data_IF_732380100561
#
_entry.id   IF_732380100561
#
_cell.length_a   1.000
_cell.length_b   1.000
_cell.length_c   1.000
_cell.angle_alpha   90.00
_cell.angle_beta   90.00
_cell.angle_gamma   90.00
#
_symmetry.space_group_name_H-M   'P 1'
#
loop_
_entity.id
_entity.type
_entity.pdbx_description
1 polymer ?
#
# COMPACT_ATOMS: atom_id res chain seq x y z
N UNK A 1 -19.27 0.62 -2.69
CA UNK A 1 -19.14 0.21 -1.27
C UNK A 1 -19.28 -1.29 -1.56
N UNK A 2 -18.32 -1.91 -0.80
CA UNK A 2 -18.31 -3.24 -0.64
C UNK A 2 -18.59 -3.58 1.02
N UNK A 3 -19.50 -4.45 1.27
CA UNK A 3 -19.89 -4.99 2.98
C UNK A 3 -18.54 -5.86 3.08
N UNK A 4 -18.01 -5.97 4.22
CA UNK A 4 -17.31 -7.08 4.98
C UNK A 4 -17.49 -8.34 4.44
N UNK A 5 -18.52 -8.65 4.31
CA UNK A 5 -19.09 -10.21 3.73
C UNK A 5 -18.46 -10.22 2.28
N UNK A 6 -18.72 -9.58 1.54
CA UNK A 6 -18.48 -9.39 0.25
C UNK A 6 -17.18 -9.26 0.15
N UNK A 7 -16.45 -8.42 0.71
CA UNK A 7 -14.39 -8.30 0.95
C UNK A 7 -13.99 -9.55 1.19
N UNK A 8 -14.82 -10.31 2.41
CA UNK A 8 -13.96 -11.81 2.54
C UNK A 8 -14.40 -12.87 1.42
N UNK A 9 -15.06 -12.88 0.70
CA UNK A 9 -15.90 -14.12 -0.15
C UNK A 9 -15.31 -14.09 -1.53
N UNK A 10 -14.48 -12.57 -1.98
CA UNK A 10 -14.40 -12.03 -3.12
C UNK A 10 -12.90 -13.35 -3.46
N UNK A 11 -12.73 -13.51 -4.96
CA UNK A 11 -11.73 -14.30 -5.19
C UNK A 11 -10.53 -12.81 -5.01
N UNK A 12 -9.40 -13.68 -5.44
CA UNK A 12 -8.36 -13.03 -5.20
C UNK A 12 -8.68 -11.97 -6.47
N UNK A 13 -9.03 -12.55 -7.76
CA UNK A 13 -8.80 -11.83 -9.48
C UNK A 13 -10.56 -11.08 -9.08
N UNK A 14 -11.56 -10.72 -8.29
CA UNK A 14 -12.40 -9.91 -8.31
C UNK A 14 -12.02 -9.06 -7.38
N UNK A 15 -10.66 -9.24 -6.57
CA UNK A 15 -10.33 -7.99 -5.12
C UNK A 15 -9.25 -7.48 -6.46
N UNK A 16 -8.64 -7.85 -7.40
CA UNK A 16 -7.36 -7.77 -8.09
C UNK A 16 -7.91 -6.86 -9.80
N UNK A 17 -9.24 -7.05 -9.74
CA UNK A 17 -9.78 -6.17 -11.04
C UNK A 17 -9.16 -5.20 -11.01
N UNK A 18 -8.30 -4.60 -10.62
CA UNK A 18 -7.53 -3.42 -10.51
C UNK A 18 -6.10 -3.62 -11.02
N UNK A 19 -5.88 -4.93 -11.32
CA UNK A 19 -4.19 -5.40 -11.38
C UNK A 19 -3.60 -4.85 -13.21
N UNK A 20 -4.74 -4.52 -13.94
CA UNK A 20 -4.51 -3.70 -15.30
C UNK A 20 -3.67 -2.51 -15.66
N UNK A 21 -2.43 -2.30 -14.43
CA UNK A 21 -1.38 -1.57 -14.81
C UNK A 21 -1.23 -1.65 -16.75
N UNK A 22 -1.66 -1.84 -17.79
CA UNK A 22 -1.64 -1.57 -19.14
C UNK A 22 -0.50 -0.25 -19.38
N UNK A 23 0.25 -0.42 -20.02
CA UNK A 23 1.11 0.10 -20.34
C UNK A 23 0.48 1.69 -21.15
N UNK A 24 0.14 2.68 -20.82
CA UNK A 24 -0.54 3.63 -21.70
C UNK A 24 0.50 4.82 -21.67
N UNK A 25 0.37 5.92 -22.30
CA UNK A 25 1.74 6.63 -22.03
C UNK A 25 1.75 7.45 -20.98
N UNK A 26 3.02 7.00 -20.61
CA UNK A 26 3.44 8.69 -19.59
C UNK A 26 3.48 9.62 -19.78
N UNK A 27 3.34 10.83 -18.43
CA UNK A 27 3.85 11.94 -19.04
C UNK A 27 5.16 12.24 -18.77
N UNK A 28 5.94 11.28 -18.00
CA UNK A 28 7.36 11.33 -18.40
C UNK A 28 7.46 9.94 -18.08
N UNK A 29 8.71 9.25 -18.92
CA UNK A 29 9.23 8.55 -18.72
C UNK A 29 10.70 8.30 -18.50
N UNK A 30 11.13 7.62 -17.42
CA UNK A 30 12.85 7.49 -17.04
C UNK A 30 13.38 6.60 -17.42
N UNK A 31 13.87 7.31 -18.73
CA UNK A 31 15.28 6.10 -19.60
C UNK A 31 16.61 6.58 -19.66
N UNK A 32 16.88 7.33 -17.95
CA UNK A 32 18.25 7.24 -17.58
C UNK A 32 18.71 6.47 -16.64
N UNK A 33 19.89 6.18 -16.69
CA UNK A 33 20.18 5.42 -14.59
C UNK A 33 20.41 6.73 -13.78
N UNK A 34 20.50 8.28 -14.13
CA UNK A 34 20.17 8.83 -13.16
C UNK A 34 19.53 10.09 -13.92
N UNK A 35 18.77 10.89 -12.59
CA UNK A 35 17.73 12.44 -13.12
C UNK A 35 17.72 12.48 -11.99
N UNK A 36 17.00 13.83 -12.33
CA UNK A 36 16.51 15.15 -10.98
C UNK A 36 15.67 15.64 -11.19
N UNK A 37 14.17 15.47 -10.62
CA UNK A 37 12.95 16.42 -10.90
C UNK A 37 12.20 17.17 -9.68
N UNK A 38 12.40 18.16 -9.98
CA UNK A 38 12.44 19.18 -8.45
C UNK A 38 11.05 19.89 -9.36
N UNK A 39 9.62 20.31 -8.06
CA UNK A 39 8.30 21.19 -8.23
C UNK A 39 7.92 20.68 -9.44
N UNK A 40 7.95 19.88 -10.14
CA UNK A 40 7.14 19.27 -11.42
C UNK A 40 5.95 18.73 -11.13
N UNK A 41 4.91 19.17 -12.08
CA UNK A 41 3.48 18.68 -11.95
C UNK A 41 3.49 17.83 -13.32
N UNK A 42 2.89 16.24 -13.27
CA UNK A 42 2.89 15.30 -14.12
C UNK A 42 1.11 15.26 -14.16
N UNK A 43 0.47 15.18 -15.07
CA UNK A 43 -0.42 15.01 -15.49
C UNK A 43 -0.81 14.19 -16.78
N UNK A 44 -1.59 12.93 -16.90
CA UNK A 44 -1.63 12.14 -17.96
C UNK A 44 -2.97 11.70 -18.14
N UNK A 45 -4.05 11.95 -19.14
CA UNK A 45 -4.80 11.60 -19.36
C UNK A 45 -5.58 10.11 -19.41
N UNK A 46 -4.85 9.33 -19.95
CA UNK A 46 -4.83 8.28 -20.45
C UNK A 46 -4.01 6.89 -19.95
N UNK A 47 -2.58 7.44 -19.19
CA UNK A 47 -1.87 7.05 -18.34
C UNK A 47 -0.98 7.74 -17.31
N UNK A 48 -0.07 7.37 -16.99
CA UNK A 48 0.81 7.40 -15.58
C UNK A 48 1.53 8.69 -15.84
N UNK A 49 1.07 9.23 -14.58
CA UNK A 49 1.92 10.76 -14.30
C UNK A 49 3.17 10.56 -14.52
N UNK A 50 3.94 9.60 -13.57
CA UNK A 50 5.61 9.56 -14.06
C UNK A 50 5.97 8.50 -13.74
N UNK A 51 6.44 7.61 -14.68
CA UNK A 51 6.81 6.34 -14.80
C UNK A 51 8.80 6.19 -14.40
N UNK A 52 9.38 5.30 -13.81
CA UNK A 52 10.53 5.00 -13.75
C UNK A 52 10.74 3.43 -14.40
N UNK A 53 11.23 3.02 -15.68
CA UNK A 53 10.66 1.82 -15.90
C UNK A 53 12.11 1.11 -17.15
N UNK A 54 12.95 2.07 -16.88
CA UNK A 54 14.45 1.53 -17.27
C UNK A 54 14.98 0.94 -16.19
N UNK A 55 15.62 -0.35 -16.66
CA UNK A 55 16.29 -1.52 -15.81
C UNK A 55 17.75 -0.42 -15.05
N UNK A 56 17.79 -0.71 -13.78
CA UNK A 56 18.14 -0.03 -12.42
C UNK A 56 18.48 1.43 -12.59
N UNK A 57 17.52 1.70 -13.16
CA UNK A 57 17.73 3.63 -13.00
C UNK A 57 17.37 3.99 -11.38
N UNK A 58 17.74 5.38 -11.31
CA UNK A 58 17.89 5.54 -9.84
C UNK A 58 17.85 7.09 -9.89
N UNK A 59 16.25 7.67 -10.32
CA UNK A 59 16.32 9.41 -10.51
C UNK A 59 16.17 9.77 -8.88
N UNK A 60 16.10 11.19 -8.76
CA UNK A 60 15.85 12.04 -7.50
C UNK A 60 14.45 12.39 -8.04
N UNK A 61 13.71 12.32 -7.17
CA UNK A 61 12.20 13.08 -7.44
C UNK A 61 11.91 13.71 -6.26
N UNK A 62 12.17 15.40 -6.33
CA UNK A 62 11.56 16.02 -5.05
C UNK A 62 10.30 16.89 -5.31
N UNK A 63 9.64 17.04 -3.84
CA UNK A 63 8.86 18.16 -4.58
C UNK A 63 7.67 18.15 -5.41
N UNK A 64 7.66 17.03 -6.33
CA UNK A 64 6.86 16.59 -7.13
C UNK A 64 5.97 16.05 -7.02
N UNK A 65 3.88 16.46 -7.85
CA UNK A 65 3.62 16.02 -7.75
C UNK A 65 2.57 14.96 -9.07
N UNK A 66 1.94 14.36 -8.96
CA UNK A 66 1.30 13.31 -10.39
C UNK A 66 -0.37 13.20 -9.96
N UNK A 67 -0.78 14.13 -10.66
CA UNK A 67 -2.64 14.53 -10.27
C UNK A 67 -3.78 14.44 -10.98
N UNK A 68 -4.11 13.76 -11.14
CA UNK A 68 -5.93 13.65 -11.60
C UNK A 68 -5.22 12.49 -13.38
N UNK A 69 -4.26 11.63 -12.80
CA UNK A 69 -3.58 10.84 -14.17
C UNK A 69 -4.87 9.98 -14.60
N UNK A 70 -4.91 9.10 -15.50
CA UNK A 70 -5.79 8.39 -16.42
C UNK A 70 -5.66 6.92 -15.76
N UNK A 71 -4.09 6.75 -15.08
CA UNK A 71 -3.97 5.55 -14.46
C UNK A 71 -3.33 5.96 -13.43
N UNK A 72 -1.91 5.31 -12.93
CA UNK A 72 -1.32 6.04 -11.97
C UNK A 72 -0.72 6.97 -11.51
N UNK A 73 -0.43 7.45 -10.32
CA UNK A 73 0.73 8.78 -10.00
C UNK A 73 1.82 8.54 -10.14
N UNK A 74 2.47 7.88 -9.71
CA UNK A 74 3.88 7.72 -9.64
C UNK A 74 4.02 5.91 -10.21
N UNK A 75 5.15 5.21 -11.39
CA UNK A 75 5.03 3.90 -11.51
C UNK A 75 6.55 3.68 -11.52
N UNK A 76 7.24 2.73 -10.79
CA UNK A 76 8.47 2.52 -10.02
C UNK A 76 8.55 0.93 -10.73
N UNK A 77 9.39 0.83 -11.79
CA UNK A 77 9.56 -1.03 -12.26
C UNK A 77 10.93 -1.53 -12.80
N UNK A 78 11.06 -2.54 -13.16
CA UNK A 78 11.98 -3.25 -14.13
C UNK A 78 13.84 -2.95 -13.19
N UNK A 79 13.38 -3.04 -12.06
CA UNK A 79 14.90 -3.25 -10.97
C UNK A 79 14.98 -1.78 -10.71
N UNK A 80 14.04 -0.44 -11.40
CA UNK A 80 13.97 0.68 -10.66
C UNK A 80 14.68 1.18 -8.96
N UNK A 81 15.78 1.56 -8.88
CA UNK A 81 16.08 2.50 -7.74
C UNK A 81 14.91 3.72 -7.67
N UNK A 82 14.93 4.57 -6.96
CA UNK A 82 14.82 6.05 -6.72
C UNK A 82 14.68 6.58 -5.99
N UNK A 83 14.80 7.99 -5.56
CA UNK A 83 14.37 8.53 -4.18
C UNK A 83 13.41 9.71 -4.18
N UNK A 84 12.03 9.07 -3.92
CA UNK A 84 11.10 9.99 -4.21
C UNK A 84 10.76 11.02 -2.59
N UNK A 85 11.00 12.54 -2.50
CA UNK A 85 10.75 13.38 -1.05
C UNK A 85 9.75 14.09 -1.36
N UNK A 86 8.72 14.29 -0.51
CA UNK A 86 7.93 15.10 -0.61
C UNK A 86 6.88 15.25 -1.55
N UNK A 87 6.70 14.14 -1.87
CA UNK A 87 5.71 14.23 -3.46
C UNK A 87 4.15 13.88 -3.46
N UNK A 88 3.63 14.27 -4.21
CA UNK A 88 1.98 14.00 -4.06
C UNK A 88 1.36 13.66 -5.28
N UNK A 89 0.78 12.07 -4.80
CA UNK A 89 -0.14 11.28 -5.62
C UNK A 89 -1.75 11.27 -5.74
N UNK A 90 -2.08 12.01 -6.17
CA UNK A 90 -3.48 12.11 -5.72
C UNK A 90 -4.65 12.30 -7.64
N UNK A 91 -5.95 12.11 -6.79
CA UNK A 91 -6.52 12.05 -7.68
C UNK A 91 -6.92 11.16 -9.07
N UNK A 92 -6.20 10.14 -8.70
CA UNK A 92 -5.49 9.21 -10.19
C UNK A 92 -6.53 8.38 -10.44
N UNK A 93 -6.70 8.32 -11.73
CA UNK A 93 -7.94 6.45 -11.71
C UNK A 93 -7.82 5.83 -11.19
N UNK A 94 -6.80 4.80 -11.00
CA UNK A 94 -5.85 3.79 -10.37
C UNK A 94 -5.10 4.16 -8.85
N UNK A 95 -4.12 3.52 -8.74
CA UNK A 95 -3.28 3.92 -7.56
C UNK A 95 -2.17 4.99 -7.39
N UNK A 96 -1.54 5.46 -6.64
CA UNK A 96 -0.80 7.03 -6.48
C UNK A 96 0.16 6.67 -6.71
N UNK A 97 0.96 5.55 -5.44
CA UNK A 97 2.59 4.93 -5.74
C UNK A 97 2.18 3.69 -6.16
N UNK A 98 2.54 3.01 -7.11
CA UNK A 98 3.16 1.75 -8.00
C UNK A 98 4.50 1.28 -7.61
N UNK A 99 5.17 0.28 -7.52
CA UNK A 99 6.41 -0.12 -7.01
C UNK A 99 5.92 -1.73 -7.34
N UNK A 100 6.73 -2.17 -8.77
CA UNK A 100 6.18 -3.48 -9.31
C UNK A 100 7.51 -4.14 -9.94
N UNK A 101 7.73 -5.37 -9.86
CA UNK A 101 8.42 -6.48 -10.51
C UNK A 101 9.50 -7.05 -9.21
N UNK A 102 10.33 -8.32 -9.62
CA UNK A 102 11.49 -8.82 -9.04
C UNK A 102 12.39 -7.88 -8.75
N UNK A 103 13.19 -7.43 -7.67
CA UNK A 103 14.44 -5.97 -7.40
C UNK A 103 14.16 -4.61 -7.60
N UNK A 104 12.84 -4.22 -7.89
CA UNK A 104 12.62 -2.58 -7.54
C UNK A 104 12.13 -2.41 -6.12
N UNK A 105 13.31 -1.15 -6.31
CA UNK A 105 13.71 -1.06 -4.24
C UNK A 105 13.75 0.63 -4.47
N UNK A 106 12.58 1.59 -4.60
CA UNK A 106 12.84 2.81 -4.35
C UNK A 106 12.64 3.08 -2.58
N UNK A 107 13.07 4.35 -2.41
CA UNK A 107 13.37 5.19 -1.10
C UNK A 107 11.91 6.14 -1.18
N UNK A 108 10.63 6.22 -0.65
CA UNK A 108 9.71 6.62 -0.38
C UNK A 108 9.39 7.63 0.85
N UNK A 109 10.28 8.47 0.65
CA UNK A 109 10.16 9.70 2.24
C UNK A 109 9.19 10.93 2.09
N UNK A 110 8.43 10.91 2.94
CA UNK A 110 7.03 12.08 3.63
C UNK A 110 6.61 12.69 1.65
N UNK A 111 6.20 11.55 1.27
CA UNK A 111 4.89 11.25 0.37
C UNK A 111 3.67 10.94 0.73
N UNK A 112 2.59 12.13 0.02
CA UNK A 112 1.10 11.55 0.19
C UNK A 112 1.02 11.13 -1.19
N UNK A 113 -0.19 10.40 -0.46
CA UNK A 113 -0.83 9.61 -2.19
C UNK A 113 -2.45 9.38 -1.11
N UNK A 114 -3.43 10.68 -2.07
CA UNK A 114 -4.72 10.69 -1.63
C UNK A 114 -5.62 10.68 -2.58
N UNK A 115 -6.79 10.10 -1.76
CA UNK A 115 -8.31 10.28 -3.48
C UNK A 115 -8.03 9.77 -4.49
N UNK A 116 -7.23 7.66 -4.58
CA UNK A 116 -7.07 7.59 -5.79
C UNK A 116 -8.04 6.74 -5.47
N UNK A 117 -8.06 5.82 -7.14
CA UNK A 117 -9.33 5.08 -7.02
C UNK A 117 -9.12 3.66 -6.59
N UNK A 118 -8.17 3.27 -6.14
CA UNK A 118 -7.45 1.91 -5.70
C UNK A 118 -6.60 2.38 -4.45
N UNK A 119 -5.64 1.96 -4.76
CA UNK A 119 -4.38 1.97 -3.12
C UNK A 119 -3.94 3.42 -3.61
N UNK A 120 -3.54 4.02 -1.93
CA UNK A 120 -2.45 5.55 -2.22
C UNK A 120 -1.54 4.37 -2.10
N UNK A 121 -0.42 3.42 -1.66
CA UNK A 121 0.11 3.17 -2.36
C UNK A 121 0.20 1.11 -2.72
N UNK A 122 1.21 0.97 -3.47
CA UNK A 122 0.72 -0.80 -4.10
C UNK A 122 1.95 -1.61 -4.04
N UNK A 123 2.41 -2.83 -3.78
CA UNK A 123 3.61 -2.98 -4.09
C UNK A 123 3.53 -4.60 -4.28
N UNK A 124 3.52 -4.82 -5.38
CA UNK A 124 3.36 -5.89 -5.77
C UNK A 124 4.63 -7.07 -7.35
N UNK A 125 4.61 -8.29 -7.24
CA UNK A 125 5.24 -9.06 -8.37
C UNK A 125 7.10 -9.34 -7.89
N UNK A 126 7.10 -9.56 -6.39
CA UNK A 126 8.22 -9.18 -5.83
C UNK A 126 8.88 -8.17 -5.79
N UNK A 127 8.45 -6.91 -5.91
CA UNK A 127 9.39 -5.69 -5.50
C UNK A 127 9.29 -5.53 -3.73
N UNK A 128 10.34 -4.84 -3.66
CA UNK A 128 10.65 -4.18 -2.12
C UNK A 128 10.39 -2.62 -2.18
N UNK A 129 10.71 -2.11 -1.13
CA UNK A 129 11.04 -0.50 -1.51
C UNK A 129 10.73 -0.36 0.33
N UNK A 130 10.98 0.84 0.44
CA UNK A 130 11.10 1.95 1.69
C UNK A 130 10.06 3.02 2.02
N UNK A 131 9.42 2.79 2.59
CA UNK A 131 8.61 4.14 2.65
C UNK A 131 8.48 4.64 4.18
N UNK A 132 9.20 5.96 4.50
CA UNK A 132 9.43 6.66 5.49
C UNK A 132 8.12 8.20 5.86
N UNK A 133 7.76 7.98 6.62
CA UNK A 133 7.10 9.00 7.35
C UNK A 133 6.06 9.58 5.50
N UNK A 134 5.43 8.62 5.15
CA UNK A 134 4.46 8.67 4.39
C UNK A 134 2.67 9.07 4.74
N UNK A 135 1.80 9.25 3.92
CA UNK A 135 0.20 9.24 4.07
C UNK A 135 -0.09 8.94 3.19
N UNK A 136 -0.90 7.70 3.16
CA UNK A 136 -2.14 7.63 2.06
C UNK A 136 -3.66 7.46 3.39
N UNK A 137 -4.43 8.40 2.36
CA UNK A 137 -5.53 8.75 3.21
C UNK A 137 -6.77 9.17 1.97
N UNK A 138 -8.35 8.58 2.32
CA UNK A 138 -9.11 8.67 1.19
C UNK A 138 -9.25 8.09 0.16
N UNK A 139 -8.27 6.77 -0.23
CA UNK A 139 -8.28 6.17 -1.22
C UNK A 139 -9.03 5.27 -1.42
N UNK A 140 -9.95 4.96 -2.28
CA UNK A 140 -11.25 3.78 -2.60
C UNK A 140 -10.42 2.63 -1.84
N UNK A 141 -9.71 1.36 -2.35
CA UNK A 141 -9.46 0.43 -2.30
C UNK A 141 -8.17 0.36 -0.64
N UNK A 142 -7.43 1.12 -0.46
CA UNK A 142 -6.91 1.05 0.64
C UNK A 142 -5.52 1.76 0.92
N UNK A 143 -4.98 2.03 2.33
CA UNK A 143 -3.63 3.15 2.22
C UNK A 143 -2.57 2.60 1.45
N UNK A 144 -2.24 0.92 1.94
CA UNK A 144 -1.47 0.71 1.57
C UNK A 144 -1.31 -0.78 0.94
N UNK A 145 -1.24 -1.61 -0.17
CA UNK A 145 -1.73 -2.94 -0.84
C UNK A 145 -0.12 -3.17 -1.24
N UNK A 146 0.31 -4.49 -0.53
CA UNK A 146 1.41 -5.53 -0.82
C UNK A 146 0.91 -7.27 -1.30
N UNK A 147 0.94 -7.18 -2.02
CA UNK A 147 0.66 -8.57 -2.88
C UNK A 147 1.53 -9.42 -3.33
N UNK A 148 1.35 -10.49 -3.69
CA UNK A 148 2.32 -11.55 -4.46
C UNK A 148 3.42 -12.19 -3.40
N UNK A 149 3.74 -12.70 -4.06
CA UNK A 149 5.06 -13.92 -3.56
C UNK A 149 6.43 -13.14 -4.01
N UNK A 150 7.31 -13.16 -2.29
CA UNK A 150 8.35 -12.43 -2.70
C UNK A 150 8.56 -10.94 -2.53
N UNK A 151 7.25 -10.02 -2.55
CA UNK A 151 7.10 -9.08 -2.08
C UNK A 151 7.47 -8.45 -0.99
N UNK A 152 8.04 -7.72 -0.06
CA UNK A 152 8.50 -7.63 1.02
C UNK A 152 8.82 -5.91 1.33
N UNK A 153 7.86 -5.16 1.16
CA UNK A 153 8.86 -3.57 1.56
C UNK A 153 8.86 -3.53 2.89
N UNK A 154 9.64 -2.37 3.61
CA UNK A 154 9.55 -1.77 4.70
C UNK A 154 8.92 -0.81 4.73
N UNK A 155 8.23 -0.27 5.90
CA UNK A 155 6.88 0.21 5.99
C UNK A 155 7.00 1.37 7.47
N UNK A 156 7.98 2.36 7.74
CA UNK A 156 7.89 3.23 8.88
C UNK A 156 7.33 4.29 8.82
N UNK A 157 6.59 4.52 10.24
CA UNK A 157 5.96 5.85 10.48
C UNK A 157 4.77 6.46 9.81
N UNK A 158 4.13 5.42 8.62
CA UNK A 158 3.16 5.33 7.84
C UNK A 158 2.06 6.03 8.47
N UNK A 159 1.33 6.82 7.57
CA UNK A 159 -0.60 6.57 7.77
C UNK A 159 -1.23 6.27 6.78
N UNK A 160 -2.26 5.71 7.04
CA UNK A 160 -3.26 4.34 6.36
C UNK A 160 -4.44 5.32 6.66
N UNK A 161 -4.98 6.23 6.35
CA UNK A 161 -6.30 6.52 6.88
C UNK A 161 -7.58 6.44 6.20
N UNK A 162 -8.35 6.59 6.76
CA UNK A 162 -10.13 6.75 5.93
C UNK A 162 -9.96 5.98 4.78
N UNK A 163 -9.26 5.13 4.44
CA UNK A 163 -9.60 4.34 2.94
C UNK A 163 -11.22 4.35 2.46
N UNK A 164 -12.15 4.43 1.68
CA UNK A 164 -13.14 4.22 1.54
C UNK A 164 -14.38 3.05 1.32
N UNK A 165 -13.30 1.76 0.89
CA UNK A 165 -14.09 1.02 0.67
C UNK A 165 -13.08 -0.43 1.01
N UNK A 166 -12.48 -0.29 1.38
CA UNK A 166 -11.36 -1.58 2.30
C UNK A 166 -10.61 -0.70 3.26
N UNK A 167 -9.21 -1.34 3.41
CA UNK A 167 -8.50 -1.24 5.19
C UNK A 167 -7.28 -0.35 4.50
N UNK A 168 -6.87 -0.08 5.97
CA UNK A 168 -5.42 0.55 6.01
C UNK A 168 -4.15 -0.13 5.62
N UNK A 169 -4.12 -1.21 6.02
CA UNK A 169 -2.89 -1.72 5.44
C UNK A 169 -3.50 -3.77 5.01
N UNK A 170 -2.93 -3.72 3.39
CA UNK A 170 -3.35 -5.23 2.72
C UNK A 170 -2.26 -5.81 2.46
N UNK A 171 -2.16 -6.84 3.48
CA UNK A 171 -1.13 -8.23 2.83
C UNK A 171 -1.68 -9.26 2.22
N UNK A 172 -1.66 -9.52 0.91
CA UNK A 172 -2.14 -11.22 0.42
C UNK A 172 -0.92 -11.73 -0.90
N UNK A 173 -1.61 -12.57 -1.02
CA UNK A 173 -1.11 -14.06 -1.96
C UNK A 173 0.30 -14.24 -2.18
N UNK A 174 0.77 -15.01 -0.64
CA UNK A 174 2.12 -15.32 0.01
C UNK A 174 3.40 -13.97 0.00
N UNK A 175 2.70 -12.51 0.14
CA UNK A 175 3.47 -11.63 0.56
C UNK A 175 3.81 -11.49 2.15
N UNK A 176 5.08 -10.93 2.05
CA UNK A 176 5.34 -10.48 3.59
C UNK A 176 5.71 -8.73 3.72
N UNK A 177 6.29 -8.09 4.68
CA UNK A 177 6.42 -6.89 4.46
C UNK A 177 6.80 -6.63 6.34
N UNK A 178 7.08 -5.38 6.55
CA UNK A 178 7.53 -4.67 8.02
C UNK A 178 7.15 -3.81 8.07
N UNK A 179 6.21 -3.76 8.90
CA UNK A 179 5.33 -2.19 9.38
C UNK A 179 5.43 -2.26 11.20
N UNK A 180 6.01 -0.68 10.83
CA UNK A 180 6.87 -0.71 12.30
C UNK A 180 6.16 1.08 12.84
N UNK A 181 5.75 1.32 13.98
CA UNK A 181 5.21 2.27 14.36
C UNK A 181 4.47 3.01 13.27
N UNK A 182 3.51 2.35 12.43
CA UNK A 182 2.24 3.13 11.51
C UNK A 182 1.24 2.97 11.96
N UNK A 183 0.25 4.26 11.37
CA UNK A 183 -1.10 3.93 12.26
C UNK A 183 -2.06 3.88 10.96
N UNK A 184 -2.93 2.66 11.15
CA UNK A 184 -4.30 2.62 10.34
C UNK A 184 -5.39 2.68 11.24
N UNK A 185 -6.19 4.07 10.83
CA UNK A 185 -7.58 4.30 11.09
C UNK A 185 -8.30 5.18 10.57
N UNK A 186 -9.79 4.54 10.90
CA UNK A 186 -10.96 5.34 10.34
C UNK A 186 -11.29 4.49 8.93
N UNK A 187 -10.78 3.70 8.53
CA UNK A 187 -10.85 2.60 7.67
C UNK A 187 -12.06 2.35 7.26
N UNK A 188 -13.10 2.04 6.41
CA UNK A 188 -14.40 1.41 5.99
C UNK A 188 -14.43 0.29 6.43
N UNK A 189 -13.84 -0.71 6.52
CA UNK A 189 -13.47 -2.22 6.73
C UNK A 189 -12.18 -2.25 7.93
N UNK A 190 -10.60 -2.72 7.42
CA UNK A 190 -9.70 -3.21 8.64
C UNK A 190 -9.25 -1.90 8.63
N UNK A 191 -8.68 -1.90 10.20
CA UNK A 191 -7.08 -1.55 10.19
C UNK A 191 -6.29 -1.92 9.28
N UNK A 192 -6.03 -3.88 9.48
CA UNK A 192 -5.18 -4.14 8.79
C UNK A 192 -5.33 -5.71 7.92
N UNK A 193 -5.25 -6.25 7.16
CA UNK A 193 -5.71 -7.41 6.40
C UNK A 193 -5.17 -8.20 6.19
N UNK A 194 -4.72 -9.63 6.64
CA UNK A 194 -3.73 -10.38 6.18
C UNK A 194 -4.08 -11.94 5.46
N UNK A 195 -3.87 -12.17 4.82
CA UNK A 195 -4.88 -13.09 3.85
C UNK A 195 -4.06 -14.00 2.84
N UNK A 196 -4.41 -14.98 2.55
CA UNK A 196 -4.16 -15.98 1.52
C UNK A 196 -2.83 -16.66 1.71
N UNK A 197 -2.67 -17.73 1.42
CA UNK A 197 -1.71 -18.85 1.83
C UNK A 197 -0.01 -18.13 1.23
N UNK A 198 0.79 -18.35 2.29
CA UNK A 198 2.43 -18.02 2.33
C UNK A 198 1.99 -16.63 2.93
N UNK A 199 1.13 -15.71 3.38
CA UNK A 199 1.60 -14.23 3.35
C UNK A 199 1.93 -14.03 4.62
N UNK A 200 2.47 -13.40 5.66
CA UNK A 200 3.28 -13.49 6.64
C UNK A 200 4.13 -12.36 6.89
N UNK A 201 2.96 -11.15 7.28
CA UNK A 201 3.64 -9.71 7.32
C UNK A 201 4.43 -10.02 9.14
N UNK A 202 5.20 -8.81 8.92
CA UNK A 202 5.26 -8.12 10.60
C UNK A 202 5.34 -6.42 10.74
N UNK A 203 4.37 -6.61 11.71
CA UNK A 203 3.70 -5.15 12.42
C UNK A 203 4.19 -5.55 13.80
N UNK A 204 4.88 -3.84 14.18
CA UNK A 204 4.94 -3.88 15.28
C UNK A 204 5.19 -2.16 15.59
N UNK A 205 4.73 -1.67 16.97
CA UNK A 205 4.56 -0.50 17.54
C UNK A 205 3.47 0.31 16.73
N UNK A 206 2.75 -0.09 15.79
CA UNK A 206 1.38 0.00 15.11
C UNK A 206 0.47 0.21 15.76
N UNK A 207 -0.64 1.61 15.51
CA UNK A 207 -1.75 2.07 15.96
C UNK A 207 -2.57 1.75 14.91
N UNK A 208 -3.73 1.17 15.47
CA UNK A 208 -5.07 0.69 14.75
C UNK A 208 -6.12 1.17 15.25
N UNK A 209 -6.59 2.30 14.92
CA UNK A 209 -7.78 2.73 15.69
C UNK A 209 -8.94 3.23 14.58
N UNK A 210 -9.95 2.98 15.52
CA UNK A 210 -11.23 3.37 14.94
C UNK A 210 -11.45 3.44 13.62
N UNK A 211 -11.37 1.72 13.09
CA UNK A 211 -11.44 1.12 12.13
C UNK A 211 -13.05 0.61 11.53
N UNK A 212 -14.08 0.98 11.16
CA UNK A 212 -15.36 0.74 10.99
C UNK A 212 -15.62 -0.66 11.05
N UNK A 213 -14.97 -2.01 10.92
CA UNK A 213 -14.79 -3.32 11.14
C UNK A 213 -13.46 -3.48 11.97
N UNK A 214 -13.00 -4.87 11.69
CA UNK A 214 -11.67 -5.31 12.43
C UNK A 214 -10.63 -4.57 12.28
N UNK A 215 -9.98 -4.50 13.50
CA UNK A 215 -8.66 -3.90 13.61
C UNK A 215 -7.52 -4.92 12.91
N UNK A 216 -7.95 -5.59 13.47
CA UNK A 216 -6.75 -6.92 12.97
C UNK A 216 -7.27 -8.10 12.06
N UNK A 217 -7.82 -8.53 10.68
CA UNK A 217 -8.15 -9.74 10.34
C UNK A 217 -7.15 -10.78 9.88
N UNK A 218 -7.15 -11.73 10.35
CA UNK A 218 -6.23 -12.82 9.35
C UNK A 218 -6.83 -13.99 9.12
N UNK A 219 -7.09 -13.85 7.43
CA UNK A 219 -8.20 -14.36 7.20
C UNK A 219 -7.42 -16.01 5.76
N UNK A 220 -8.17 -16.46 5.03
CA UNK A 220 -8.03 -17.62 3.65
C UNK A 220 -6.58 -18.34 4.27
N UNK A 221 -6.29 -19.10 5.39
CA UNK A 221 -4.77 -19.62 5.64
C UNK A 221 -3.93 -18.53 5.60
N UNK A 222 -3.83 -17.68 6.72
CA UNK A 222 -2.74 -16.48 6.62
C UNK A 222 -2.00 -16.66 8.20
N UNK A 223 -0.70 -16.02 7.57
CA UNK A 223 0.18 -15.94 9.18
C UNK A 223 0.87 -14.74 9.43
N UNK A 224 1.43 -14.19 10.83
CA UNK A 224 1.46 -12.98 10.75
C UNK A 224 1.93 -12.87 11.97
N UNK A 225 2.90 -11.67 12.32
CA UNK A 225 3.72 -11.48 13.73
C UNK A 225 2.97 -10.11 14.24
N UNK A 226 2.84 -9.76 15.02
CA UNK A 226 2.12 -8.73 15.90
C UNK A 226 2.49 -8.39 17.15
N UNK A 227 2.88 -7.84 16.96
CA UNK A 227 3.97 -7.13 18.70
C UNK A 227 3.81 -5.66 18.88
N UNK A 228 3.48 -5.59 20.21
CA UNK A 228 3.68 -4.17 20.95
C UNK A 228 2.45 -3.12 19.82
N UNK A 229 1.51 -3.87 19.40
CA UNK A 229 0.37 -3.10 18.66
C UNK A 229 -0.95 -2.54 19.43
N UNK A 230 -1.40 -1.40 19.31
CA UNK A 230 -2.54 -0.77 20.22
C UNK A 230 -3.88 -0.81 19.03
N UNK A 231 -4.37 -1.35 19.77
CA UNK A 231 -5.56 -1.70 18.66
C UNK A 231 -7.18 -0.71 19.82
N UNK A 232 -7.83 0.48 19.26
CA UNK A 232 -8.99 1.08 20.15
C UNK A 232 -9.96 1.14 19.17
N UNK A 233 -11.16 1.50 19.63
CA UNK A 233 -12.01 1.83 19.02
C UNK A 233 -12.60 1.49 17.50
N UNK A 234 -12.09 0.05 17.08
CA UNK A 234 -11.93 -0.50 15.82
C UNK A 234 -13.66 -1.29 16.60
N UNK A 235 -14.55 -1.66 15.39
CA UNK A 235 -15.72 -2.80 15.44
C UNK A 235 -15.41 -3.83 16.02
N UNK A 236 -14.42 -4.45 16.04
CA UNK A 236 -13.88 -5.77 16.29
C UNK A 236 -12.04 -5.28 16.52
N UNK A 237 -11.64 -5.92 17.33
CA UNK A 237 -10.46 -5.91 17.94
C UNK A 237 -9.52 -6.66 16.78
N UNK A 238 -10.11 -7.81 17.22
CA UNK A 238 -8.88 -9.10 16.26
C UNK A 238 -10.06 -10.23 15.50
N UNK A 239 -9.57 -10.97 14.51
CA UNK A 239 -9.97 -11.75 14.30
C UNK A 239 -9.22 -12.79 13.22
N UNK A 240 -9.20 -13.55 13.59
CA UNK A 240 -8.29 -14.83 13.00
C UNK A 240 -9.14 -16.00 12.76
N UNK A 241 -9.21 -15.87 11.19
CA UNK A 241 -10.17 -16.99 10.75
C UNK A 241 -9.60 -18.66 10.57
N UNK A 242 -10.13 -19.93 10.26
CA UNK A 242 -9.68 -20.73 10.19
C UNK A 242 -8.56 -21.00 9.63
N UNK A 243 -7.48 -22.03 9.65
CA UNK A 243 -6.42 -22.19 9.91
C UNK A 243 -5.26 -21.24 9.16
N UNK A 244 -5.43 -20.12 10.10
CA UNK A 244 -4.47 -19.00 10.23
C UNK A 244 -3.73 -19.26 11.62
N UNK A 245 -2.47 -18.60 11.47
CA UNK A 245 -1.28 -19.00 12.41
C UNK A 245 -1.10 -17.04 13.11
N UNK A 246 -0.82 -16.61 14.35
CA UNK A 246 -0.32 -15.55 14.81
C UNK A 246 0.51 -15.46 15.43
N UNK A 247 1.39 -14.67 15.98
CA UNK A 247 1.96 -14.35 16.87
C UNK A 247 1.96 -13.31 17.47
N UNK A 248 1.20 -13.21 18.86
CA UNK A 248 1.11 -11.65 19.38
C UNK A 248 1.54 -11.48 20.86
N UNK A 249 2.26 -11.02 20.61
CA UNK A 249 3.32 -10.35 21.95
C UNK A 249 3.43 -8.84 22.21
N UNK A 250 2.87 -8.30 23.42
CA UNK A 250 2.66 -7.10 23.78
C UNK A 250 1.56 -6.43 23.35
N UNK A 251 0.62 -6.58 22.62
CA UNK A 251 -0.48 -6.07 22.07
C UNK A 251 -1.15 -5.68 23.46
N UNK A 252 -1.65 -4.41 23.16
CA UNK A 252 -2.90 -3.70 23.51
C UNK A 252 -4.42 -3.75 23.06
N UNK A 253 -5.56 -4.35 23.36
CA UNK A 253 -6.61 -4.90 22.23
C UNK A 253 -7.34 -3.58 22.83
N UNK A 254 -8.75 -3.49 21.68
CA UNK A 254 -9.56 -2.44 22.18
C UNK A 254 -10.09 -2.38 23.52
N UNK A 255 -10.00 -1.29 24.11
CA UNK A 255 -10.93 -0.71 25.99
C UNK A 255 -12.02 -1.55 25.38
N UNK A 256 -12.63 -2.30 26.47
CA UNK A 256 -13.80 -1.72 26.68
C UNK A 256 -14.40 -0.89 27.53
#
# INVERSE_FOLDING_TARGET
>A
EWSQEEWENATPEERTQWEQFDAFHSAVSVQSLTCTFENCLFTSENGAGFTVNQKDSNPTVTACAAKDCGSVGFRISNRARGRFTNCEASGNAMSGIVVIGSGTDPTVEKCRSTNNQQAGIWVSQGASGTFTDCEASGNAMSGIGVQGSGTNPTVEKCRFTDSKEGGGILVCEGASGTFTDCEASGNALYGIVVQDSGTNPTVRGCQILNNHGTGILVLKPASGIFRNNRLSGNAKAWDVGRFSSVVREGNVPNSN
#
